data_IF_180603671862
#
_entry.id   IF_180603671862
#
_cell.length_a   1.000
_cell.length_b   1.000
_cell.length_c   1.000
_cell.angle_alpha   90.00
_cell.angle_beta   90.00
_cell.angle_gamma   90.00
#
_symmetry.space_group_name_H-M   'P 1'
#
loop_
_entity.id
_entity.type
_entity.pdbx_description
1 polymer ?
#
# COMPACT_ATOMS: atom_id res chain seq x y z
N UNK A 1 -0.70 -4.96 15.13
CA UNK A 1 -0.12 -4.72 13.75
C UNK A 1 -0.84 -3.08 13.31
N UNK A 2 0.31 -1.76 13.10
CA UNK A 2 -0.69 -0.89 12.17
C UNK A 2 0.09 -0.86 10.69
N UNK A 3 -1.03 -1.08 10.01
CA UNK A 3 -1.56 -1.01 8.77
C UNK A 3 -1.85 0.50 8.18
N UNK A 4 -0.79 0.95 7.07
CA UNK A 4 -1.37 2.58 6.51
C UNK A 4 -1.48 2.36 4.84
N UNK A 5 -2.61 2.56 4.81
CA UNK A 5 -2.66 3.13 2.79
C UNK A 5 -2.61 4.35 2.97
N UNK A 6 -0.76 4.63 1.96
CA UNK A 6 -0.47 6.03 1.56
C UNK A 6 -0.87 6.29 0.16
N UNK A 7 -1.61 7.27 0.24
CA UNK A 7 -2.15 7.76 -1.26
C UNK A 7 -1.98 9.43 -1.56
N UNK A 8 -1.90 9.57 -2.87
CA UNK A 8 -1.96 10.69 -3.64
C UNK A 8 -3.76 10.89 -3.74
N UNK A 9 -3.97 12.08 -3.46
CA UNK A 9 -5.03 12.69 -4.21
C UNK A 9 -5.39 12.68 -5.64
N UNK A 10 -6.88 12.14 -5.68
CA UNK A 10 -7.13 11.71 -7.29
C UNK A 10 -6.93 10.32 -7.20
N UNK A 11 -5.87 9.56 -6.48
CA UNK A 11 -5.50 7.92 -7.01
C UNK A 11 -6.45 7.12 -7.77
N UNK A 12 -6.55 6.89 -9.10
CA UNK A 12 -7.17 6.07 -9.41
C UNK A 12 -7.41 4.49 -8.65
N UNK A 13 -6.49 4.18 -8.27
CA UNK A 13 -5.87 3.06 -7.69
C UNK A 13 -6.13 2.59 -6.19
N UNK A 14 -6.58 3.91 -5.66
CA UNK A 14 -6.74 3.92 -3.73
C UNK A 14 -7.93 3.08 -3.60
N UNK A 15 -9.13 3.05 -4.49
CA UNK A 15 -10.28 2.33 -4.06
C UNK A 15 -9.51 0.47 -4.60
N UNK A 16 -9.34 0.34 -5.47
CA UNK A 16 -8.65 -1.25 -5.60
C UNK A 16 -7.87 -1.39 -4.36
N UNK A 17 -6.78 -0.79 -4.16
CA UNK A 17 -5.97 -1.32 -2.76
C UNK A 17 -6.49 -1.25 -1.63
N UNK A 18 -7.96 -0.49 -1.23
CA UNK A 18 -8.43 -0.56 -0.12
C UNK A 18 -9.30 -1.53 -0.30
N UNK A 19 -10.06 -2.40 -1.04
CA UNK A 19 -10.58 -3.10 -1.46
C UNK A 19 -10.34 -4.51 -0.94
N UNK A 20 -8.65 -4.71 -1.89
CA UNK A 20 -7.94 -5.40 -1.80
C UNK A 20 -7.64 -5.72 0.20
N UNK A 21 -7.51 -4.82 0.45
CA UNK A 21 -6.76 -4.75 1.72
C UNK A 21 -8.26 -5.63 2.63
N UNK A 22 -9.27 -5.06 2.25
CA UNK A 22 -10.69 -5.23 3.21
C UNK A 22 -10.61 -6.47 3.33
N UNK A 23 -10.46 -7.40 1.90
CA UNK A 23 -10.44 -8.95 1.55
C UNK A 23 -9.59 -9.49 2.26
N UNK A 24 -8.35 -8.99 2.48
CA UNK A 24 -7.24 -9.71 3.19
C UNK A 24 -7.48 -9.79 4.69
N UNK A 25 -8.12 -8.33 4.90
CA UNK A 25 -8.21 -8.45 6.49
C UNK A 25 -9.70 -9.80 7.02
N UNK A 26 -10.77 -9.43 5.74
CA UNK A 26 -11.41 -10.68 6.09
C UNK A 26 -11.16 -11.89 6.41
N UNK A 27 -10.71 -12.50 5.35
CA UNK A 27 -9.66 -13.48 5.43
C UNK A 27 -8.85 -14.07 6.48
N UNK A 28 -8.28 -12.68 7.20
CA UNK A 28 -7.67 -13.09 8.65
C UNK A 28 -8.01 -13.13 9.35
N UNK A 29 -9.50 -12.64 9.75
CA UNK A 29 -10.98 -12.26 10.91
C UNK A 29 -10.17 -10.90 11.37
N UNK A 30 -9.54 -10.31 10.61
CA UNK A 30 -9.28 -8.89 10.91
C UNK A 30 -10.34 -7.33 10.52
N UNK A 31 -10.56 -7.01 11.40
CA UNK A 31 -11.09 -5.39 11.20
C UNK A 31 -10.71 -4.82 10.08
N UNK A 32 -10.98 -4.26 8.85
CA UNK A 32 -10.41 -3.72 7.93
C UNK A 32 -10.71 -1.69 8.52
N UNK A 33 -11.62 -1.76 9.00
CA UNK A 33 -11.42 -0.32 9.71
C UNK A 33 -10.48 0.14 10.72
N UNK A 34 -9.44 -0.54 10.99
CA UNK A 34 -8.47 0.15 11.45
C UNK A 34 -6.98 0.10 10.54
N UNK A 35 -7.41 -0.02 9.43
CA UNK A 35 -6.21 0.83 8.54
C UNK A 35 -6.26 1.89 8.72
N UNK A 36 -4.96 2.82 8.56
CA UNK A 36 -5.23 4.02 8.10
C UNK A 36 -5.22 4.47 6.81
N UNK A 37 -5.71 5.67 6.64
CA UNK A 37 -5.88 6.23 5.25
C UNK A 37 -5.23 7.77 5.29
N UNK A 38 -3.72 7.82 4.83
CA UNK A 38 -2.97 8.80 4.84
C UNK A 38 -2.71 9.70 3.13
N UNK A 39 -3.48 10.42 3.37
CA UNK A 39 -2.95 11.77 1.46
C UNK A 39 -1.53 12.06 1.88
N UNK A 40 -0.56 11.82 0.83
CA UNK A 40 0.77 12.53 0.99
C UNK A 40 0.20 13.37 -0.17
N UNK A 41 0.80 14.78 0.50
CA UNK A 41 0.54 16.16 0.18
C UNK A 41 1.47 16.12 -0.77
N UNK A 42 2.92 15.85 -0.88
CA UNK A 42 3.78 16.65 -1.85
C UNK A 42 5.08 15.77 -1.62
N UNK A 43 6.15 15.93 -2.29
CA UNK A 43 7.29 15.44 -2.07
C UNK A 43 8.34 15.31 -0.51
N UNK A 44 7.92 16.62 -0.12
CA UNK A 44 8.04 16.34 1.55
C UNK A 44 7.87 15.59 2.37
N UNK A 45 6.32 14.99 2.60
CA UNK A 45 5.91 14.03 3.04
C UNK A 45 6.09 12.54 2.78
N UNK A 46 6.43 12.89 1.32
CA UNK A 46 6.27 11.22 0.56
C UNK A 46 7.57 10.94 0.76
N UNK A 47 8.89 12.04 1.23
CA UNK A 47 10.31 11.34 1.73
C UNK A 47 10.23 11.07 3.24
N UNK A 48 9.56 11.90 4.13
CA UNK A 48 9.13 11.67 5.68
C UNK A 48 8.64 10.25 5.85
N UNK A 49 7.33 9.83 4.93
CA UNK A 49 6.62 9.13 5.22
C UNK A 49 7.37 7.50 4.40
N UNK A 50 8.49 7.83 3.89
CA UNK A 50 8.84 6.57 2.77
C UNK A 50 8.06 6.12 1.64
N UNK A 51 7.02 6.89 1.25
CA UNK A 51 6.38 7.02 -0.12
C UNK A 51 6.98 6.60 -1.26
N UNK A 52 6.87 5.28 -1.73
CA UNK A 52 7.51 4.79 -2.97
C UNK A 52 6.79 5.39 -4.42
N UNK A 53 5.29 5.73 -4.30
CA UNK A 53 4.19 5.79 -5.25
C UNK A 53 3.09 5.28 -4.81
N UNK A 54 2.20 5.65 -5.54
CA UNK A 54 0.59 5.67 -4.85
C UNK A 54 0.19 4.16 -5.63
N UNK A 55 -1.07 3.66 -4.70
CA UNK A 55 -0.91 3.35 -2.98
C UNK A 55 0.35 2.65 -2.72
N UNK A 56 0.45 3.23 -2.01
CA UNK A 56 1.70 2.37 -0.54
C UNK A 56 1.26 1.92 0.64
N UNK A 57 1.30 0.83 0.92
CA UNK A 57 1.01 0.22 1.95
C UNK A 57 2.10 0.63 2.98
N UNK A 58 2.14 0.07 3.99
CA UNK A 58 2.67 0.18 5.20
C UNK A 58 2.73 -0.73 6.04
N UNK A 59 3.18 -1.42 6.82
CA UNK A 59 2.65 -2.31 7.79
C UNK A 59 4.02 -2.06 8.93
N UNK A 60 3.36 -1.74 10.16
CA UNK A 60 4.20 -1.50 11.55
C UNK A 60 5.61 -0.45 11.06
N UNK A 61 5.18 0.81 10.10
CA UNK A 61 6.01 1.59 9.27
C UNK A 61 6.68 1.61 8.43
N UNK A 62 6.22 0.21 8.00
CA UNK A 62 7.91 -0.57 6.85
C UNK A 62 7.00 -0.94 5.71
N UNK A 63 7.53 -0.99 4.41
CA UNK A 63 6.83 -1.30 3.12
C UNK A 63 7.31 -2.23 2.93
N UNK A 64 6.39 -3.70 3.19
CA UNK A 64 7.12 -5.08 2.79
C UNK A 64 7.13 -5.35 1.14
N UNK A 65 6.93 -4.49 0.34
CA UNK A 65 6.42 -4.93 -0.73
C UNK A 65 7.80 -3.77 -1.62
N UNK A 66 9.13 -3.18 -0.71
CA UNK A 66 9.87 -1.87 -1.02
C UNK A 66 10.70 -3.33 -1.37
N UNK A 67 11.97 -2.96 -2.43
CA UNK A 67 12.70 -3.58 -3.35
C UNK A 67 14.39 -3.15 -2.47
N UNK A 68 14.56 -2.17 -1.69
CA UNK A 68 15.36 -1.42 -1.32
C UNK A 68 15.80 -0.70 -2.16
N UNK A 69 15.84 -0.68 -3.72
CA UNK A 69 16.73 0.30 -4.59
C UNK A 69 15.46 1.10 -5.06
N UNK A 70 14.44 1.19 -4.67
CA UNK A 70 13.09 2.80 -4.89
C UNK A 70 13.52 3.40 -4.07
N UNK A 71 13.22 4.81 -5.11
CA UNK A 71 13.47 6.06 -4.25
C UNK A 71 11.88 6.50 -4.02
N UNK A 72 11.60 7.43 -3.08
CA UNK A 72 10.33 8.55 -3.00
C UNK A 72 10.03 8.97 -4.49
N UNK A 73 8.59 8.36 -5.08
CA UNK A 73 8.62 8.86 -6.42
C UNK A 73 7.21 9.06 -6.66
N UNK A 74 6.69 9.75 -7.19
CA UNK A 74 5.48 10.08 -8.07
C UNK A 74 5.29 9.67 -9.73
N UNK A 75 3.44 9.33 -9.64
CA UNK A 75 2.60 9.75 -9.00
C UNK A 75 2.57 8.02 -9.09
N UNK A 76 2.94 7.15 -9.38
CA UNK A 76 2.44 5.53 -9.71
C UNK A 76 3.55 4.82 -9.06
N UNK A 77 2.98 4.04 -8.42
CA UNK A 77 3.48 2.11 -7.78
C UNK A 77 3.42 1.50 -8.89
N UNK A 78 4.24 0.26 -8.79
CA UNK A 78 3.84 -0.96 -9.39
C UNK A 78 4.20 -1.80 -8.67
N UNK A 79 3.65 -2.57 -8.49
CA UNK A 79 3.88 -3.71 -7.57
C UNK A 79 4.40 -5.28 -8.50
N UNK A 80 5.24 -6.36 -7.96
CA UNK A 80 5.79 -7.51 -8.93
C UNK A 80 4.37 -8.31 -8.44
N UNK A 81 3.68 -9.12 -9.43
CA UNK A 81 3.04 -9.58 -9.03
C UNK A 81 2.72 -11.09 -9.03
N UNK A 82 2.31 -12.12 -9.10
CA UNK A 82 2.42 -13.31 -9.69
C UNK A 82 2.10 -13.38 -11.45
N UNK A 83 1.16 -12.23 -11.67
CA UNK A 83 0.47 -12.23 -12.42
C UNK A 83 1.42 -10.96 -13.56
N UNK A 84 2.48 -10.63 -12.81
CA UNK A 84 3.45 -9.58 -13.55
C UNK A 84 3.43 -8.14 -12.49
N UNK A 85 3.20 -7.44 -13.23
CA UNK A 85 3.81 -5.67 -13.14
C UNK A 85 2.22 -5.05 -13.01
N UNK A 86 2.08 -5.31 -11.40
CA UNK A 86 0.73 -4.48 -11.23
C UNK A 86 0.56 -3.30 -10.51
N UNK A 87 -0.61 -2.06 -10.35
CA UNK A 87 -0.82 -1.18 -9.62
C UNK A 87 -1.60 -1.33 -8.24
N UNK A 88 -1.37 -2.25 -7.72
CA UNK A 88 -1.80 -3.08 -6.62
C UNK A 88 -1.25 -4.60 -6.35
N UNK A 89 -1.05 -4.86 -5.09
CA UNK A 89 -1.04 -6.34 -5.14
C UNK A 89 -1.87 -6.77 -4.59
N UNK A 90 -1.66 -8.37 -5.05
CA UNK A 90 -3.06 -9.37 -5.09
C UNK A 90 -3.56 -9.69 -3.11
N UNK A 91 -4.45 -10.18 -3.23
CA UNK A 91 -4.90 -10.18 -2.21
C UNK A 91 -4.01 -11.12 -1.33
N UNK A 92 -3.48 -12.44 -2.01
CA UNK A 92 -3.04 -13.63 -1.43
C UNK A 92 -1.92 -12.49 -0.78
N UNK A 93 -1.38 -11.34 -2.06
CA UNK A 93 0.07 -11.34 -0.99
C UNK A 93 -0.26 -10.38 -0.09
N UNK A 94 -1.30 -9.63 -0.13
CA UNK A 94 -1.68 -8.94 1.28
C UNK A 94 -2.16 -10.52 2.57
N UNK A 95 -2.39 -11.20 2.40
CA UNK A 95 -2.87 -11.62 3.24
C UNK A 95 -1.72 -12.49 4.03
N UNK A 96 -0.61 -12.44 2.80
CA UNK A 96 0.97 -13.43 3.27
C UNK A 96 1.76 -11.87 4.44
N UNK A 97 1.65 -10.48 4.18
CA UNK A 97 2.18 -10.04 4.45
C UNK A 97 1.44 -9.44 5.75
N UNK A 98 0.54 -9.82 5.91
CA UNK A 98 0.02 -9.04 7.16
C UNK A 98 -0.49 -10.37 7.93
N UNK A 99 -0.40 -11.40 7.57
CA UNK A 99 -0.51 -12.72 8.85
C UNK A 99 0.97 -12.92 9.95
#
# INVERSE_FOLDING_TARGET
>A
MDVALLYLHGCPHRTLAQERLAAAFARLGRDADSVRHVLVEGPGDAERLGFIGSPTILVDGEDPFATGDQQPAFPCRLFSTPDGLARCPTVDQLVEVLS
#
